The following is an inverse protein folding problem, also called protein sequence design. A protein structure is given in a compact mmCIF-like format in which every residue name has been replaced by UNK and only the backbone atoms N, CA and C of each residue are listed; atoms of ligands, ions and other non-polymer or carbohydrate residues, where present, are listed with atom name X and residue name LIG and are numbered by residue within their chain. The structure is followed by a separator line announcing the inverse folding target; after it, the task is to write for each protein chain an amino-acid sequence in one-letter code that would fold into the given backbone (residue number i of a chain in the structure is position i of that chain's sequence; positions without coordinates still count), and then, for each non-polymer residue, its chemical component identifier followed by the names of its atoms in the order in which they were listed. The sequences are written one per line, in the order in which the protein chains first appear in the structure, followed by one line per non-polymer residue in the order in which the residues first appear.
data_IF_857007483668
#
_entry.id   IF_857007483668
#
_cell.length_a   1.000
_cell.length_b   1.000
_cell.length_c   1.000
_cell.angle_alpha   90.00
_cell.angle_beta   90.00
_cell.angle_gamma   90.00
#
_symmetry.space_group_name_H-M   'P 1'
#
loop_
_entity.id
_entity.type
_entity.pdbx_description
1 polymer ?
#
# COMPACT_ATOMS: atom_id res chain seq x y z
N UNK A 1 7.82 -81.74 -9.30
CA UNK A 1 7.07 -80.75 -10.01
C UNK A 1 7.00 -79.53 -9.31
N UNK A 2 7.59 -78.84 -9.80
CA UNK A 2 8.48 -77.71 -9.01
C UNK A 2 7.49 -76.63 -10.00
N UNK A 3 6.10 -75.88 -8.92
CA UNK A 3 5.81 -74.56 -9.65
C UNK A 3 6.66 -73.45 -9.41
N UNK A 4 7.13 -72.99 -10.37
CA UNK A 4 7.78 -71.46 -9.70
C UNK A 4 6.64 -70.49 -9.52
N UNK A 5 6.78 -69.72 -8.70
CA UNK A 5 6.06 -68.46 -8.16
C UNK A 5 6.35 -67.51 -8.59
N UNK A 6 6.56 -66.76 -10.13
CA UNK A 6 7.03 -65.60 -10.79
C UNK A 6 5.74 -64.42 -10.22
N UNK A 7 6.01 -63.62 -8.85
CA UNK A 7 5.48 -62.64 -8.37
C UNK A 7 5.72 -61.56 -9.07
N UNK A 8 5.23 -60.41 -9.67
CA UNK A 8 4.83 -59.23 -10.27
C UNK A 8 6.34 -58.35 -10.15
N UNK A 9 6.95 -58.14 -10.66
CA UNK A 9 8.20 -57.55 -11.12
C UNK A 9 7.30 -55.55 -10.78
N UNK A 10 8.16 -55.13 -9.73
CA UNK A 10 7.60 -53.56 -9.54
C UNK A 10 7.58 -52.16 -10.18
N UNK A 11 6.73 -52.26 -10.55
CA UNK A 11 6.27 -51.36 -11.35
C UNK A 11 6.99 -49.95 -11.17
N UNK A 12 7.74 -48.96 -12.35
CA UNK A 12 8.41 -48.01 -12.36
C UNK A 12 7.85 -46.69 -12.00
N UNK A 13 6.18 -46.71 -11.57
CA UNK A 13 5.29 -46.26 -11.32
C UNK A 13 5.84 -45.67 -10.05
N UNK A 14 5.82 -45.88 -8.92
CA UNK A 14 6.54 -45.38 -7.32
C UNK A 14 7.33 -44.68 -7.70
N UNK A 15 9.00 -44.86 -8.85
CA UNK A 15 9.27 -43.50 -8.18
C UNK A 15 8.46 -41.90 -8.74
N UNK A 16 8.05 -41.76 -9.73
CA UNK A 16 7.21 -40.66 -10.02
C UNK A 16 6.30 -40.25 -9.59
N UNK A 17 5.72 -41.31 -8.81
CA UNK A 17 4.69 -40.99 -7.73
C UNK A 17 5.43 -40.40 -6.41
N UNK A 18 6.49 -40.63 -5.95
CA UNK A 18 7.07 -40.39 -4.92
C UNK A 18 7.87 -39.10 -5.51
N UNK A 19 8.27 -38.72 -6.55
CA UNK A 19 8.81 -37.54 -7.14
C UNK A 19 7.71 -36.20 -7.28
N UNK A 20 6.55 -37.09 -7.65
CA UNK A 20 5.05 -35.91 -7.72
C UNK A 20 4.54 -35.19 -6.15
N UNK A 21 4.47 -36.83 -5.81
CA UNK A 21 4.34 -36.36 -4.06
C UNK A 21 5.53 -35.64 -3.07
N UNK A 22 6.61 -35.44 -3.58
CA UNK A 22 7.68 -34.45 -2.96
C UNK A 22 7.71 -33.11 -3.61
N UNK A 23 7.31 -33.18 -5.12
CA UNK A 23 6.73 -31.98 -5.11
C UNK A 23 5.66 -31.00 -4.95
N UNK A 24 4.74 -31.72 -4.50
CA UNK A 24 3.31 -31.33 -3.85
C UNK A 24 3.96 -31.07 -2.33
N UNK A 25 4.85 -31.78 -1.89
CA UNK A 25 4.89 -31.58 -0.52
C UNK A 25 6.01 -30.02 -0.78
N UNK A 26 6.67 -30.24 -1.61
CA UNK A 26 7.80 -29.24 -1.55
C UNK A 26 6.96 -27.59 -1.66
N UNK A 27 5.71 -27.32 -2.73
CA UNK A 27 4.58 -26.65 -2.85
C UNK A 27 4.63 -25.87 -2.09
N UNK A 28 3.32 -27.09 -1.48
CA UNK A 28 2.83 -27.16 -0.10
C UNK A 28 4.30 -26.10 0.86
N UNK A 29 4.90 -26.99 0.84
CA UNK A 29 5.80 -26.16 2.26
C UNK A 29 6.14 -24.94 1.95
N UNK A 30 6.60 -24.43 0.51
CA UNK A 30 7.00 -23.62 0.08
C UNK A 30 5.67 -22.19 0.50
N UNK A 31 4.70 -22.61 0.15
CA UNK A 31 2.95 -21.76 0.77
C UNK A 31 3.17 -21.29 1.89
N UNK A 32 2.84 -22.59 2.86
CA UNK A 32 3.18 -22.56 3.87
C UNK A 32 3.86 -21.67 4.65
N UNK A 33 5.19 -21.66 4.32
CA UNK A 33 6.76 -20.92 5.00
C UNK A 33 6.69 -19.42 4.23
N UNK A 34 5.92 -18.96 3.62
CA UNK A 34 5.71 -17.28 3.05
C UNK A 34 4.68 -17.36 3.92
N UNK A 35 3.40 -17.78 4.41
CA UNK A 35 2.46 -17.81 5.08
C UNK A 35 3.08 -17.64 6.54
N UNK A 36 3.58 -18.26 6.82
CA UNK A 36 4.12 -17.93 8.25
C UNK A 36 5.09 -16.96 8.23
N UNK A 37 5.97 -16.35 7.39
CA UNK A 37 7.21 -15.47 7.13
C UNK A 37 6.13 -14.21 7.43
N UNK A 38 5.15 -14.28 6.29
CA UNK A 38 3.96 -13.02 6.34
C UNK A 38 3.13 -12.83 8.33
N UNK A 39 2.96 -14.23 9.03
CA UNK A 39 2.82 -13.93 9.90
C UNK A 39 3.60 -13.58 11.04
N UNK A 40 4.51 -13.91 10.77
CA UNK A 40 5.54 -13.39 11.90
C UNK A 40 6.35 -11.83 11.73
N UNK A 41 6.08 -11.18 10.34
CA UNK A 41 6.34 -9.67 10.06
C UNK A 41 5.34 -8.72 9.60
N UNK A 42 4.04 -9.24 9.85
CA UNK A 42 2.97 -8.47 10.05
C UNK A 42 3.28 -7.64 10.90
N UNK A 43 3.52 -6.46 10.58
CA UNK A 43 3.63 -4.97 11.59
C UNK A 43 1.69 -4.43 11.66
N UNK A 44 1.53 -4.49 12.86
CA UNK A 44 0.26 -4.02 13.01
C UNK A 44 0.86 -2.18 13.93
N UNK A 45 -0.07 -1.27 13.34
CA UNK A 45 0.06 0.23 13.36
C UNK A 45 -0.97 0.91 12.75
N UNK A 46 -0.27 2.09 13.20
CA UNK A 46 -1.63 3.46 12.19
C UNK A 46 -0.63 3.77 11.09
N UNK A 47 -2.12 4.12 10.31
CA UNK A 47 -1.39 5.03 8.73
C UNK A 47 -0.27 6.17 8.93
N UNK A 48 0.34 5.70 8.19
CA UNK A 48 1.55 7.35 8.63
C UNK A 48 2.00 8.19 6.84
N UNK A 49 0.67 8.99 7.31
CA UNK A 49 0.58 9.72 6.31
C UNK A 49 1.67 10.97 6.02
N UNK A 50 2.35 11.13 5.19
CA UNK A 50 3.09 12.52 4.64
C UNK A 50 2.49 13.01 3.40
N UNK A 51 2.11 14.43 3.24
CA UNK A 51 1.82 15.17 2.27
C UNK A 51 2.82 15.77 1.93
N UNK A 52 3.01 15.54 0.29
CA UNK A 52 4.37 16.72 -0.40
C UNK A 52 3.73 17.84 -1.73
N UNK A 53 3.97 18.45 -1.25
CA UNK A 53 3.63 19.14 -2.64
C UNK A 53 4.52 18.74 -4.27
N UNK A 54 3.95 18.71 -5.18
CA UNK A 54 4.74 18.75 -6.37
C UNK A 54 4.67 19.78 -7.06
N UNK A 55 3.87 20.30 -7.36
CA UNK A 55 3.67 21.76 -8.22
C UNK A 55 2.72 22.52 -8.06
N UNK A 56 2.61 23.59 -8.73
CA UNK A 56 1.51 24.70 -8.64
C UNK A 56 1.47 25.31 -9.48
N UNK A 57 0.44 25.23 -10.19
CA UNK A 57 -0.34 25.69 -11.57
C UNK A 57 -1.29 26.92 -11.49
N UNK A 58 -0.90 27.90 -11.73
CA UNK A 58 -2.07 28.62 -12.47
C UNK A 58 -3.03 28.37 -13.34
N UNK A 59 -4.46 28.79 -13.24
CA UNK A 59 -5.77 27.85 -14.14
C UNK A 59 -6.44 29.30 -13.76
N UNK A 60 -7.38 29.35 -14.67
CA UNK A 60 -8.27 30.31 -14.75
C UNK A 60 -9.44 30.12 -13.64
N UNK A 61 -9.14 29.38 -12.78
CA UNK A 61 -10.03 29.19 -11.91
C UNK A 61 -9.47 29.34 -10.11
N UNK A 62 -8.07 29.88 -10.59
CA UNK A 62 -7.18 29.85 -9.20
C UNK A 62 -6.33 29.10 -9.20
N UNK A 63 -5.26 28.88 -8.41
CA UNK A 63 -4.00 28.28 -7.82
C UNK A 63 -3.94 26.75 -7.74
N UNK A 64 -3.98 25.60 -8.16
CA UNK A 64 -4.01 24.46 -8.41
C UNK A 64 -2.53 23.77 -7.60
N UNK A 65 -2.31 23.63 -6.06
CA UNK A 65 -1.27 22.86 -5.88
C UNK A 65 -1.75 21.75 -5.80
N UNK A 66 -0.67 20.91 -6.70
CA UNK A 66 -0.80 19.61 -6.81
C UNK A 66 0.06 18.63 -5.53
N UNK A 67 -0.47 17.89 -5.07
CA UNK A 67 0.46 16.94 -4.06
C UNK A 67 0.48 15.50 -4.18
N UNK A 68 1.66 15.22 -3.56
CA UNK A 68 1.39 13.61 -3.24
C UNK A 68 1.03 13.13 -1.65
N UNK A 69 -0.11 12.19 -0.93
CA UNK A 69 0.06 11.66 0.23
C UNK A 69 0.39 10.39 0.03
N UNK A 70 1.41 10.13 1.03
CA UNK A 70 2.59 8.90 1.03
C UNK A 70 1.75 8.21 2.30
N UNK A 71 1.84 6.97 2.15
CA UNK A 71 1.33 6.48 3.70
C UNK A 71 2.75 5.32 3.56
N UNK A 72 3.24 5.65 4.58
CA UNK A 72 4.11 4.90 4.93
C UNK A 72 3.93 3.85 6.14
N UNK A 73 2.85 4.01 6.53
CA UNK A 73 2.49 3.17 7.54
C UNK A 73 2.00 1.23 7.57
N UNK A 74 1.63 0.75 8.01
CA UNK A 74 1.53 -0.93 8.01
C UNK A 74 -0.32 -0.60 7.22
N UNK A 75 -1.05 -0.11 7.71
CA UNK A 75 -2.44 0.01 8.07
C UNK A 75 -2.84 1.22 6.44
N UNK A 76 -3.84 1.07 5.98
CA UNK A 76 -4.47 1.35 4.81
C UNK A 76 -5.46 2.60 5.41
N UNK A 77 -5.96 3.80 5.40
CA UNK A 77 -6.01 4.89 5.78
C UNK A 77 -7.20 5.23 4.85
N UNK A 78 -8.62 5.17 5.12
CA UNK A 78 -9.95 5.88 4.31
C UNK A 78 -10.39 6.70 5.02
N UNK A 79 -11.06 8.09 4.47
CA UNK A 79 -11.79 9.29 3.74
C UNK A 79 -10.50 10.54 4.36
N UNK A 80 -9.44 10.01 4.37
CA UNK A 80 -8.39 11.01 5.01
C UNK A 80 -8.49 12.18 4.54
N UNK A 81 -8.99 13.24 5.79
CA UNK A 81 -8.74 14.99 5.58
C UNK A 81 -7.55 15.57 5.26
N UNK A 82 -7.14 16.26 4.75
CA UNK A 82 -6.10 17.13 4.38
C UNK A 82 -6.47 18.70 5.05
N UNK A 83 -5.71 19.20 5.77
CA UNK A 83 -6.01 20.73 5.93
C UNK A 83 -4.63 20.99 5.13
N UNK A 84 -4.96 21.93 4.37
CA UNK A 84 -3.67 22.63 3.22
C UNK A 84 -4.18 24.40 3.77
N UNK A 85 -3.09 24.99 4.15
CA UNK A 85 -3.26 26.33 4.93
C UNK A 85 -1.99 26.93 4.14
N UNK A 86 -2.48 28.38 3.64
CA UNK A 86 -1.39 29.13 2.92
C UNK A 86 -1.17 30.34 4.09
N UNK A 87 0.06 30.45 4.89
CA UNK A 87 0.60 31.46 5.78
C UNK A 87 0.95 32.14 4.79
N UNK A 88 0.88 33.75 5.14
CA UNK A 88 1.67 34.77 5.07
C UNK A 88 2.28 35.72 6.43
N UNK A 89 3.59 35.52 6.38
CA UNK A 89 3.88 36.29 7.91
C UNK A 89 3.48 35.75 9.05
N UNK A 90 3.66 34.51 9.29
CA UNK A 90 2.98 33.41 10.12
C UNK A 90 1.36 33.51 10.62
N UNK A 91 0.61 33.96 9.92
CA UNK A 91 -0.54 34.40 9.60
C UNK A 91 -1.52 33.22 8.36
N UNK A 92 -2.25 32.69 9.10
CA UNK A 92 -3.04 31.58 7.86
C UNK A 92 -3.90 32.81 7.16
N UNK A 93 -3.94 33.09 6.28
CA UNK A 93 -4.58 33.78 5.01
C UNK A 93 -5.29 33.15 4.06
N UNK A 94 -5.65 31.96 3.98
CA UNK A 94 -6.38 30.74 3.29
C UNK A 94 -6.62 29.44 3.84
N UNK A 95 -7.29 28.83 4.30
CA UNK A 95 -7.51 27.63 4.62
C UNK A 95 -8.32 26.62 3.56
N UNK A 96 -8.21 25.12 3.12
CA UNK A 96 -8.89 24.50 2.41
C UNK A 96 -9.07 23.25 2.82
N UNK A 97 -10.28 22.31 2.75
CA UNK A 97 -9.88 20.73 2.74
C UNK A 97 -10.03 20.02 1.69
N UNK A 98 -9.52 18.99 1.81
CA UNK A 98 -9.53 17.96 0.88
C UNK A 98 -9.57 16.81 1.32
N UNK A 99 -10.84 15.86 0.90
CA UNK A 99 -10.15 14.30 1.54
C UNK A 99 -9.94 13.90 -0.03
N UNK A 100 -9.18 12.74 0.74
CA UNK A 100 -9.15 11.59 -0.31
C UNK A 100 -9.95 10.25 0.30
N UNK A 101 -10.58 9.44 -0.64
CA UNK A 101 -11.37 8.39 -0.27
C UNK A 101 -10.53 7.67 0.33
N UNK A 102 -9.14 7.15 -0.22
CA UNK A 102 -8.28 5.95 -0.04
C UNK A 102 -7.19 6.31 -0.21
N UNK A 103 -6.26 6.13 0.74
CA UNK A 103 -4.51 5.44 0.98
C UNK A 103 -4.57 4.19 1.22
N UNK A 104 -4.09 3.58 0.31
CA UNK A 104 -3.58 1.80 1.08
C UNK A 104 -1.95 1.76 1.73
N UNK A 105 -2.07 1.50 2.06
CA UNK A 105 -0.52 0.67 2.89
C UNK A 105 0.63 0.87 2.33
N UNK A 106 1.61 1.10 2.72
CA UNK A 106 2.62 1.21 1.60
C UNK A 106 2.63 1.99 0.91
N UNK A 107 1.66 2.75 0.02
CA UNK A 107 1.31 3.37 -1.19
C UNK A 107 1.27 4.91 -0.84
N UNK A 108 0.85 5.15 -1.96
CA UNK A 108 1.14 6.87 -2.32
C UNK A 108 -0.20 7.18 -3.39
N UNK A 109 -1.20 8.77 -3.27
CA UNK A 109 -2.08 9.07 -3.78
C UNK A 109 -1.76 10.04 -3.92
N UNK A 110 -2.13 10.79 -5.46
CA UNK A 110 -2.28 11.76 -5.83
C UNK A 110 -3.22 12.93 -5.40
N UNK A 111 -3.04 14.05 -5.59
CA UNK A 111 -4.77 15.00 -5.55
C UNK A 111 -3.95 16.59 -5.40
N UNK A 112 -5.46 17.13 -5.43
CA UNK A 112 -4.75 18.28 -6.00
C UNK A 112 -5.89 19.42 -4.93
N UNK A 113 -5.12 20.80 -4.82
CA UNK A 113 -6.32 21.55 -4.13
C UNK A 113 -6.26 22.62 -4.61
N UNK A 114 -7.33 23.57 -4.65
CA UNK A 114 -7.34 25.19 -5.37
C UNK A 114 -7.60 26.38 -4.26
N UNK A 115 -6.81 26.62 -4.60
CA UNK A 115 -6.87 28.28 -3.90
C UNK A 115 -7.10 29.74 -4.89
N UNK A 116 -7.33 30.82 -3.80
CA UNK A 116 -7.66 31.87 -4.11
C UNK A 116 -6.31 32.62 -5.00
N UNK A 117 -5.87 32.69 -3.67
CA UNK A 117 -4.29 33.17 -3.35
C UNK A 117 -3.07 32.25 -4.63
N UNK A 118 -1.94 33.20 -4.87
CA UNK A 118 -1.26 32.26 -5.16
C UNK A 118 -0.07 31.65 -3.88
N UNK A 119 0.02 29.85 -4.34
CA UNK A 119 0.40 29.68 -3.07
C UNK A 119 1.99 29.56 -3.21
N UNK A 120 2.99 30.39 -4.43
CA UNK A 120 4.41 30.47 -4.85
C UNK A 120 4.57 31.38 -3.97
N UNK A 121 4.06 32.52 -3.38
CA UNK A 121 3.94 33.87 -2.68
C UNK A 121 4.16 33.96 -1.32
N UNK A 122 3.32 32.50 -0.78
CA UNK A 122 3.21 32.41 0.37
C UNK A 122 3.45 30.77 1.26
N UNK A 123 4.08 30.73 2.20
CA UNK A 123 4.10 29.64 2.55
C UNK A 123 2.99 27.96 2.86
N UNK A 124 3.04 27.54 2.30
CA UNK A 124 1.62 26.42 1.81
C UNK A 124 2.48 25.17 2.58
N UNK A 125 1.31 25.07 4.00
CA UNK A 125 1.23 23.84 4.84
C UNK A 125 0.35 22.83 4.44
N UNK A 126 0.98 21.51 4.52
CA UNK A 126 -0.13 20.11 4.00
C UNK A 126 0.00 19.58 5.04
N UNK A 127 -1.06 18.96 5.91
CA UNK A 127 -1.31 17.92 6.54
C UNK A 127 -2.25 17.10 7.07
N UNK A 128 -2.32 16.18 6.96
CA UNK A 128 -3.41 15.05 7.53
C UNK A 128 -4.05 15.37 8.75
N UNK A 129 -5.17 15.80 8.70
CA UNK A 129 -5.81 16.33 10.02
C UNK A 129 -6.80 14.82 10.46
N UNK A 130 -7.21 14.15 10.34
CA UNK A 130 -7.85 13.19 10.71
C UNK A 130 -7.81 11.78 8.95
N UNK A 131 -8.01 10.79 9.56
CA UNK A 131 -8.47 9.35 8.70
C UNK A 131 -9.24 8.47 9.21
N UNK A 132 -10.32 7.69 9.06
CA UNK A 132 -10.72 6.94 8.95
C UNK A 132 -10.09 5.33 8.91
N UNK A 133 -10.29 3.96 10.11
CA UNK A 133 -9.89 2.57 9.49
C UNK A 133 -11.09 2.52 8.26
N UNK A 134 -10.82 1.49 7.26
CA UNK A 134 -11.48 1.03 6.48
C UNK A 134 -12.17 0.35 7.11
#
# INVERSE_FOLDING_TARGET
MSEADDGPAPRPVARLEWAVAALGAALACGVLGVLAYEALTYEDGPPELVATVRDVRATAGGHVARFVMENRGPSAAAEVTVIARLKHGGAVVEERRVTLDYVARMSSREAGVVFERDPATAELELRAASYRRP
#
